data_IF_846153884998
#
_entry.id   IF_846153884998
#
_cell.length_a   1.000
_cell.length_b   1.000
_cell.length_c   1.000
_cell.angle_alpha   90.00
_cell.angle_beta   90.00
_cell.angle_gamma   90.00
#
_symmetry.space_group_name_H-M   'P 1'
#
loop_
_entity.id
_entity.type
_entity.pdbx_description
1 polymer ?
#
# COMPACT_ATOMS: atom_id res chain seq x y z
N UNK A 1 9.97 -7.41 -7.00
CA UNK A 1 8.63 -6.25 -6.59
C UNK A 1 9.12 -6.04 -5.06
N UNK A 2 8.76 -4.00 -5.26
CA UNK A 2 8.95 -3.58 -3.89
C UNK A 2 8.01 -4.05 -2.49
N UNK A 3 7.18 -4.88 -3.02
CA UNK A 3 6.20 -5.04 -2.33
C UNK A 3 6.58 -6.11 -0.88
N UNK A 4 6.87 -7.00 -1.78
CA UNK A 4 7.14 -8.71 -1.93
C UNK A 4 8.75 -8.01 -0.81
N UNK A 5 9.63 -7.27 -1.24
CA UNK A 5 11.11 -6.90 -0.89
C UNK A 5 10.31 -6.87 0.89
N UNK A 6 9.57 -5.57 1.02
CA UNK A 6 9.11 -4.91 2.26
C UNK A 6 8.71 -6.57 3.18
N UNK A 7 7.73 -6.92 2.63
CA UNK A 7 6.87 -8.25 3.20
C UNK A 7 8.34 -9.06 3.69
N UNK A 8 8.99 -9.22 3.25
CA UNK A 8 9.98 -10.29 3.49
C UNK A 8 11.13 -9.99 4.52
N UNK A 9 11.08 -8.22 4.63
CA UNK A 9 12.29 -7.66 5.51
C UNK A 9 11.42 -7.57 6.98
N UNK A 10 10.32 -7.48 6.98
CA UNK A 10 9.69 -6.80 8.21
C UNK A 10 9.53 -8.33 9.09
N UNK A 11 9.40 -9.95 8.29
CA UNK A 11 9.50 -10.95 9.09
C UNK A 11 10.98 -11.14 9.66
N UNK A 12 11.95 -10.45 9.18
CA UNK A 12 13.65 -10.73 9.63
C UNK A 12 13.71 -9.82 10.73
N UNK A 13 12.50 -8.67 11.33
CA UNK A 13 12.54 -7.77 12.22
C UNK A 13 12.38 -8.47 13.93
N UNK A 14 11.99 -9.98 13.94
CA UNK A 14 11.76 -10.66 15.25
C UNK A 14 13.05 -10.23 16.05
N UNK A 15 14.15 -10.42 15.27
CA UNK A 15 15.43 -10.28 15.77
C UNK A 15 15.83 -9.70 16.37
N UNK A 16 15.37 -8.12 16.10
CA UNK A 16 15.75 -6.88 16.16
C UNK A 16 15.56 -7.05 17.88
N UNK A 17 16.96 -5.87 18.58
CA UNK A 17 16.52 -5.06 20.00
C UNK A 17 15.35 -4.77 20.06
N UNK A 18 14.33 -4.98 20.96
CA UNK A 18 13.27 -3.86 21.30
C UNK A 18 13.33 -2.50 21.22
N UNK A 19 14.50 -1.70 21.29
CA UNK A 19 14.57 -0.40 20.97
C UNK A 19 15.03 0.06 20.11
N UNK A 20 15.65 -0.97 18.78
CA UNK A 20 16.14 -0.89 17.74
C UNK A 20 14.34 -1.21 16.95
N UNK A 21 13.85 -2.27 17.31
CA UNK A 21 12.29 -2.35 16.85
C UNK A 21 11.87 -1.02 16.55
N UNK A 22 11.41 -0.92 17.84
CA UNK A 22 10.70 0.66 18.00
C UNK A 22 11.12 1.75 17.31
N UNK A 23 12.13 2.11 17.03
CA UNK A 23 13.10 2.55 16.01
C UNK A 23 12.19 2.18 14.64
N UNK A 24 12.54 1.50 14.37
CA UNK A 24 11.95 0.65 13.02
C UNK A 24 10.27 0.80 12.64
N UNK A 25 10.04 0.63 13.58
CA UNK A 25 8.59 0.42 13.35
C UNK A 25 7.86 1.98 13.22
N UNK A 26 8.90 3.04 13.99
CA UNK A 26 8.04 4.07 13.85
C UNK A 26 8.48 4.83 12.67
N UNK A 27 9.68 4.89 12.24
CA UNK A 27 10.36 5.18 11.02
C UNK A 27 9.03 4.10 9.67
N UNK A 28 8.78 3.48 10.11
CA UNK A 28 7.94 2.59 8.90
C UNK A 28 6.48 3.44 8.58
N UNK A 29 5.65 3.68 10.06
CA UNK A 29 4.79 4.30 9.91
C UNK A 29 5.23 5.57 9.20
N UNK A 30 6.21 6.54 9.47
CA UNK A 30 6.74 8.38 8.99
C UNK A 30 7.08 8.01 7.54
N UNK A 31 7.51 6.79 6.86
CA UNK A 31 7.94 6.66 5.70
C UNK A 31 6.61 6.09 4.86
N UNK A 32 5.80 5.84 5.05
CA UNK A 32 4.37 5.06 4.33
C UNK A 32 3.48 6.52 4.38
N UNK A 33 3.37 6.95 5.65
CA UNK A 33 2.07 7.97 5.58
C UNK A 33 2.73 9.47 5.03
N UNK A 34 4.07 9.75 5.49
CA UNK A 34 4.41 11.04 5.34
C UNK A 34 5.65 11.87 4.67
N UNK A 35 6.88 10.49 4.17
CA UNK A 35 7.78 11.17 3.48
C UNK A 35 7.50 10.77 1.68
N UNK A 36 6.67 10.16 1.30
CA UNK A 36 6.22 10.54 0.23
C UNK A 36 7.04 9.25 -0.48
N UNK A 37 7.24 8.14 -0.25
CA UNK A 37 8.54 7.29 -0.43
C UNK A 37 7.14 6.26 -1.35
N UNK A 38 6.40 6.66 -2.34
CA UNK A 38 5.53 5.10 -2.87
C UNK A 38 4.75 4.94 -1.74
N UNK A 39 4.39 5.23 -0.54
CA UNK A 39 3.80 4.20 0.56
C UNK A 39 1.82 5.00 0.07
N UNK A 40 1.26 5.06 1.22
CA UNK A 40 0.01 5.30 1.45
C UNK A 40 -0.32 6.64 0.96
N UNK A 41 0.66 7.48 1.22
CA UNK A 41 -0.07 9.09 0.70
C UNK A 41 0.22 8.60 -1.16
N UNK A 42 1.27 8.36 -1.50
CA UNK A 42 1.44 8.24 -2.60
C UNK A 42 0.30 7.15 -3.28
N UNK A 43 -0.16 6.35 -2.89
CA UNK A 43 -1.27 5.42 -3.36
C UNK A 43 -2.62 5.96 -3.41
N UNK A 44 -2.73 7.00 -2.37
CA UNK A 44 -3.81 7.95 -2.54
C UNK A 44 -4.18 9.23 -3.24
N UNK A 45 -3.25 9.96 -3.77
CA UNK A 45 -2.88 10.70 -4.62
C UNK A 45 -3.37 9.72 -6.16
N UNK A 46 -3.31 8.76 -6.38
CA UNK A 46 -3.00 7.58 -7.29
C UNK A 46 -4.69 7.55 -7.49
N UNK A 47 -5.10 6.75 -6.22
CA UNK A 47 -6.41 6.23 -6.40
C UNK A 47 -7.32 7.76 -6.88
N UNK A 48 -7.12 8.86 -6.09
CA UNK A 48 -7.80 10.42 -6.54
C UNK A 48 -7.43 10.60 -8.06
N UNK A 49 -6.52 10.28 -8.82
CA UNK A 49 -6.38 10.46 -10.02
C UNK A 49 -7.01 9.26 -10.73
N UNK A 50 -7.16 8.17 -10.13
CA UNK A 50 -7.84 7.56 -10.60
C UNK A 50 -9.49 7.34 -10.98
N UNK A 51 -9.83 7.77 -10.05
CA UNK A 51 -10.81 8.35 -9.51
C UNK A 51 -11.76 9.84 -10.89
N UNK A 52 -10.60 10.37 -10.77
CA UNK A 52 -10.62 11.93 -11.63
C UNK A 52 -10.68 10.70 -13.11
N UNK A 53 -10.11 9.99 -13.50
CA UNK A 53 -9.89 9.34 -14.96
C UNK A 53 -11.60 8.68 -15.16
N UNK A 54 -11.48 7.94 -14.12
CA UNK A 54 -13.07 7.34 -14.32
C UNK A 54 -14.16 8.66 -14.71
N UNK A 55 -14.11 9.40 -13.65
CA UNK A 55 -15.53 9.97 -13.83
C UNK A 55 -15.61 10.88 -15.14
N UNK A 56 -14.13 11.18 -16.06
CA UNK A 56 -14.01 12.24 -16.84
C UNK A 56 -14.00 11.14 -18.41
N UNK A 57 -13.76 9.64 -18.23
CA UNK A 57 -13.83 8.68 -19.30
C UNK A 57 -15.62 8.44 -19.57
N UNK A 58 -15.80 8.14 -18.18
CA UNK A 58 -17.13 6.93 -17.81
C UNK A 58 -16.75 5.46 -18.49
N UNK A 59 -15.67 5.42 -18.72
CA UNK A 59 -14.85 3.52 -18.66
C UNK A 59 -15.02 3.14 -17.63
N UNK A 60 -15.89 1.60 -17.75
CA UNK A 60 -15.79 0.74 -17.02
C UNK A 60 -14.61 0.11 -16.01
N UNK A 61 -13.36 -0.25 -17.16
CA UNK A 61 -11.84 -0.83 -16.92
C UNK A 61 -11.21 0.64 -16.04
N UNK A 62 -11.67 1.73 -16.46
CA UNK A 62 -11.12 2.74 -15.58
C UNK A 62 -11.97 3.18 -13.72
N UNK A 63 -12.83 2.81 -13.98
CA UNK A 63 -13.89 2.75 -12.54
C UNK A 63 -13.38 1.87 -11.78
N UNK A 64 -12.67 0.23 -12.47
CA UNK A 64 -12.29 -1.06 -11.72
C UNK A 64 -11.03 -0.62 -11.05
N UNK A 65 -9.79 0.05 -12.07
CA UNK A 65 -8.72 0.50 -11.76
C UNK A 65 -8.58 1.68 -10.59
N UNK A 66 -9.69 2.93 -10.55
CA UNK A 66 -9.80 3.46 -9.24
C UNK A 66 -10.04 2.52 -8.07
N UNK A 67 -10.93 1.77 -8.29
CA UNK A 67 -11.21 0.83 -6.97
C UNK A 67 -9.90 0.08 -6.52
N UNK A 68 -9.47 -0.41 -7.29
CA UNK A 68 -8.18 -1.19 -7.28
C UNK A 68 -6.73 -0.17 -6.31
N UNK A 69 -6.53 1.15 -6.60
CA UNK A 69 -5.90 1.79 -6.63
C UNK A 69 -6.35 2.79 -5.09
N UNK A 70 -7.47 2.63 -4.58
CA UNK A 70 -7.88 2.77 -3.23
C UNK A 70 -7.84 1.55 -1.99
N UNK A 71 -7.61 0.20 -3.02
CA UNK A 71 -6.83 -0.64 -2.08
C UNK A 71 -5.99 -0.98 -1.80
N UNK A 72 -4.74 -0.89 -2.61
CA UNK A 72 -3.45 -0.62 -2.64
C UNK A 72 -3.29 0.69 -1.29
N UNK A 73 -3.85 1.62 -1.71
CA UNK A 73 -3.95 2.86 -0.86
C UNK A 73 -4.37 2.35 0.58
N UNK A 74 -5.42 1.53 0.95
CA UNK A 74 -6.17 1.20 2.47
C UNK A 74 -4.68 0.52 2.81
N UNK A 75 -4.50 -0.99 1.98
CA UNK A 75 -3.32 -1.93 2.21
C UNK A 75 -2.30 -1.36 2.86
N UNK A 76 -1.50 -0.31 2.15
CA UNK A 76 -0.58 0.69 2.88
C UNK A 76 -0.62 1.22 3.55
N UNK A 77 -1.88 2.34 3.51
CA UNK A 77 -2.16 2.77 5.43
C UNK A 77 -2.73 1.85 6.31
N UNK A 78 -2.29 0.73 6.07
CA UNK A 78 -3.23 -0.49 7.34
C UNK A 78 -1.36 -0.75 8.10
N UNK A 79 -0.99 -1.03 7.26
CA UNK A 79 1.33 -1.24 7.70
C UNK A 79 1.21 -0.09 8.24
N UNK A 80 1.11 1.30 7.90
CA UNK A 80 1.46 2.14 8.81
C UNK A 80 0.78 2.45 10.19
N UNK A 81 -0.23 2.18 9.84
CA UNK A 81 -1.47 2.13 11.33
C UNK A 81 -0.52 0.86 12.40
N UNK A 82 -0.64 -0.30 11.87
CA UNK A 82 -0.07 -1.55 12.75
C UNK A 82 1.36 -0.87 13.38
N UNK A 83 2.23 -0.31 12.30
CA UNK A 83 3.57 -0.04 13.14
C UNK A 83 3.59 1.22 14.68
N UNK A 84 2.58 2.12 14.52
CA UNK A 84 2.55 3.07 15.57
C UNK A 84 1.42 2.77 16.27
N UNK A 85 0.81 1.77 16.21
CA UNK A 85 -0.66 1.49 17.23
C UNK A 85 -0.24 1.41 18.83
N UNK A 86 -0.98 3.14 19.13
CA UNK A 86 -0.75 2.66 20.35
C UNK A 86 -1.17 2.07 21.68
N UNK A 87 -0.70 1.59 22.86
CA UNK A 87 -0.83 0.46 23.92
C UNK A 87 -0.31 -0.51 23.64
N UNK A 88 -0.05 -0.79 22.02
CA UNK A 88 0.93 -2.07 21.78
C UNK A 88 2.70 -2.27 21.94
N UNK A 89 2.52 -3.45 22.57
CA UNK A 89 4.24 -3.75 22.61
C UNK A 89 4.84 -3.94 21.26
N UNK A 90 6.08 -3.36 20.86
CA UNK A 90 6.70 -3.42 20.01
C UNK A 90 6.34 -5.00 19.36
N UNK A 91 6.79 -5.91 19.61
CA UNK A 91 6.62 -7.11 19.54
C UNK A 91 5.40 -7.21 18.86
N UNK A 92 4.11 -7.11 19.20
CA UNK A 92 2.53 -6.94 18.72
C UNK A 92 2.35 -6.34 17.69
N UNK A 93 3.18 -5.09 17.83
CA UNK A 93 3.24 -4.35 16.38
C UNK A 93 3.77 -5.10 15.42
N UNK A 94 4.96 -5.50 15.51
CA UNK A 94 5.37 -6.28 14.36
C UNK A 94 4.36 -7.55 13.59
N UNK A 95 4.01 -8.12 14.96
CA UNK A 95 2.70 -9.30 14.25
C UNK A 95 1.99 -8.81 13.49
N UNK A 96 1.64 -7.16 13.72
CA UNK A 96 0.22 -7.04 12.87
C UNK A 96 1.04 -6.14 11.63
N UNK A 97 2.38 -5.50 12.16
CA UNK A 97 2.71 -5.30 10.29
C UNK A 97 2.76 -6.35 9.50
N UNK A 98 3.90 -7.31 10.09
CA UNK A 98 3.65 -8.47 9.27
C UNK A 98 2.36 -8.90 8.43
N UNK A 99 1.55 -9.01 9.08
CA UNK A 99 -0.06 -9.67 8.90
C UNK A 99 -0.40 -8.40 7.73
N UNK A 100 -0.47 -6.95 7.68
CA UNK A 100 -0.69 -6.00 7.06
C UNK A 100 -0.06 -6.36 5.88
N UNK A 101 1.68 -6.57 5.99
CA UNK A 101 2.41 -6.47 4.83
C UNK A 101 2.56 -7.41 4.11
N UNK A 102 1.71 -8.74 4.14
CA UNK A 102 1.49 -10.04 3.24
C UNK A 102 0.50 -9.75 2.64
N UNK A 103 -0.56 -8.92 2.23
CA UNK A 103 -1.28 -8.50 0.94
C UNK A 103 -0.94 -7.35 -0.10
N UNK A 104 0.15 -6.77 0.56
CA UNK A 104 0.41 -5.50 -0.58
C UNK A 104 1.24 -6.21 -2.04
N UNK A 105 1.55 -7.47 -2.00
CA UNK A 105 2.03 -7.65 -3.11
C UNK A 105 1.21 -8.15 -4.07
N UNK A 106 -0.30 -9.07 -3.66
CA UNK A 106 -1.61 -9.40 -4.27
C UNK A 106 -2.42 -7.83 -4.90
N UNK A 107 -2.45 -7.25 -3.84
CA UNK A 107 -3.09 -5.92 -3.82
C UNK A 107 -2.20 -4.79 -5.12
N UNK A 108 -0.64 -5.17 -4.91
CA UNK A 108 -0.26 -4.13 -5.67
C UNK A 108 -0.24 -4.80 -7.65
N UNK A 109 0.07 -5.92 -7.74
CA UNK A 109 -0.26 -6.63 -8.42
C UNK A 109 -1.59 -6.45 -9.31
N UNK A 110 -2.75 -6.72 -8.34
CA UNK A 110 -4.21 -6.69 -8.89
C UNK A 110 -4.32 -5.51 -9.48
N UNK A 111 -3.72 -3.86 -9.02
CA UNK A 111 -3.47 -2.55 -9.06
C UNK A 111 -2.90 -2.59 -10.56
N UNK A 112 -1.78 -3.33 -10.97
CA UNK A 112 -1.20 -3.30 -12.47
C UNK A 112 -1.99 -4.11 -12.88
N UNK A 113 -2.06 -4.94 -12.88
CA UNK A 113 -3.42 -5.66 -13.80
C UNK A 113 -4.73 -4.72 -14.74
N UNK A 114 -5.21 -4.30 -13.35
CA UNK A 114 -6.63 -3.05 -13.45
C UNK A 114 -5.50 -2.28 -14.30
N UNK A 115 -4.78 -1.34 -14.32
CA UNK A 115 -3.92 -0.36 -15.13
C UNK A 115 -3.75 -0.93 -16.39
N UNK A 116 -3.31 -2.02 -17.23
CA UNK A 116 -3.68 -2.58 -18.19
C UNK A 116 -4.74 -2.49 -18.70
N UNK A 117 -5.82 -2.94 -18.31
CA UNK A 117 -6.98 -3.77 -18.59
C UNK A 117 -7.86 -1.78 -19.13
N UNK A 118 -7.50 -1.39 -17.95
CA UNK A 118 -7.97 0.36 -18.57
C UNK A 118 -7.13 0.88 -19.55
N UNK A 119 -5.97 0.73 -19.56
CA UNK A 119 -5.16 0.93 -20.80
C UNK A 119 -5.57 0.76 -22.35
N UNK A 120 -5.81 -0.82 -22.00
CA UNK A 120 -6.61 -1.21 -23.35
C UNK A 120 -7.69 -0.80 -23.57
N UNK A 121 -8.61 -0.66 -22.42
CA UNK A 121 -10.33 -0.41 -23.06
C UNK A 121 -10.26 0.80 -23.85
N UNK A 122 -9.29 2.02 -22.91
CA UNK A 122 -8.69 3.89 -23.31
C UNK A 122 -8.40 3.52 -24.81
N UNK A 123 -7.43 2.85 -25.25
CA UNK A 123 -7.17 2.81 -26.79
C UNK A 123 -7.88 2.42 -27.77
N UNK A 124 -8.98 1.49 -27.44
CA UNK A 124 -10.11 0.70 -28.06
C UNK A 124 -11.12 1.78 -28.33
N UNK A 125 -11.25 3.29 -27.72
CA UNK A 125 -12.25 3.57 -27.11
C UNK A 125 -12.09 5.21 -28.44
N UNK A 126 -10.96 4.68 -28.80
CA UNK A 126 -10.07 6.22 -29.69
C UNK A 126 -10.70 5.25 -31.13
#
# INVERSE_FOLDING_TARGET
>A
DAALALSSDVMLWHELPTDVLEVHLFSLGAFIEKAGTGGGLFRRLLACGCDDIARLTGDAATSDLARDAHRAAAAWTAVAQAAVHKGSTAATRLDHVIEAAAVLTDTESSLATSLDSAARSLRSAV
#
